data_IF_133583318148
#
_entry.id   IF_133583318148
#
_cell.length_a   1.000
_cell.length_b   1.000
_cell.length_c   1.000
_cell.angle_alpha   90.00
_cell.angle_beta   90.00
_cell.angle_gamma   90.00
#
_symmetry.space_group_name_H-M   'P 1'
#
loop_
_entity.id
_entity.type
_entity.pdbx_description
1 polymer ?
#
# COMPACT_ATOMS: atom_id res chain seq x y z
N UNK A 1 21.57 -13.63 -56.60
CA UNK A 1 20.69 -12.41 -56.48
C UNK A 1 20.30 -12.02 -54.54
N UNK A 2 20.78 -12.08 -53.33
CA UNK A 2 21.01 -11.65 -52.05
C UNK A 2 19.88 -10.64 -51.72
N UNK A 3 18.69 -11.00 -51.84
CA UNK A 3 18.11 -9.93 -51.39
C UNK A 3 18.09 -9.93 -49.40
N UNK A 4 18.29 -8.88 -49.27
CA UNK A 4 18.66 -8.03 -47.74
C UNK A 4 17.40 -7.37 -47.30
N UNK A 5 16.69 -8.41 -46.56
CA UNK A 5 15.79 -8.00 -46.18
C UNK A 5 15.79 -7.18 -44.29
N UNK A 6 15.69 -6.06 -45.48
CA UNK A 6 15.41 -5.02 -43.89
C UNK A 6 15.15 -5.16 -42.42
N UNK A 7 15.44 -5.32 -42.09
CA UNK A 7 14.66 -5.31 -40.38
C UNK A 7 14.22 -4.86 -40.02
N UNK A 8 12.13 -4.17 -40.22
CA UNK A 8 11.43 -3.99 -39.45
C UNK A 8 11.93 -3.52 -37.76
N UNK A 9 12.10 -2.66 -37.78
CA UNK A 9 11.91 -1.70 -36.44
C UNK A 9 10.76 -1.74 -35.87
N UNK A 10 10.36 -2.63 -34.88
CA UNK A 10 9.59 -3.04 -34.48
C UNK A 10 9.43 -1.46 -33.20
N UNK A 11 8.31 -0.57 -33.44
CA UNK A 11 8.13 0.37 -32.49
C UNK A 11 7.24 0.23 -31.78
N UNK A 12 7.75 -0.18 -30.23
CA UNK A 12 7.53 0.13 -28.94
C UNK A 12 6.80 0.84 -28.55
N UNK A 13 5.33 1.05 -28.64
CA UNK A 13 4.58 2.33 -28.10
C UNK A 13 4.39 1.81 -26.86
N UNK A 14 4.70 3.28 -26.12
CA UNK A 14 4.66 2.89 -24.57
C UNK A 14 3.21 3.38 -24.05
N UNK A 15 2.12 2.30 -24.06
CA UNK A 15 0.43 2.93 -23.19
C UNK A 15 1.21 3.70 -21.73
N UNK A 16 0.75 4.59 -21.79
CA UNK A 16 0.69 4.94 -20.65
C UNK A 16 -1.10 5.63 -19.89
N UNK A 17 -1.48 5.76 -18.69
CA UNK A 17 -2.61 5.59 -17.76
C UNK A 17 -3.21 7.06 -18.90
N UNK A 18 -2.22 7.85 -19.22
CA UNK A 18 -2.96 8.72 -19.68
C UNK A 18 -3.36 8.76 -20.96
N UNK A 19 -2.72 8.22 -22.00
CA UNK A 19 -3.25 7.75 -22.78
C UNK A 19 -4.21 6.80 -22.75
N UNK A 20 -4.38 5.74 -22.12
CA UNK A 20 -6.05 5.11 -21.93
C UNK A 20 -7.00 6.16 -21.93
N UNK A 21 -6.86 7.00 -20.69
CA UNK A 21 -8.02 8.70 -20.30
C UNK A 21 -8.34 9.19 -21.21
N UNK A 22 -7.06 9.71 -22.09
CA UNK A 22 -7.53 10.91 -22.74
C UNK A 22 -7.73 10.40 -24.53
N UNK A 23 -7.28 9.62 -24.52
CA UNK A 23 -7.58 9.33 -26.27
C UNK A 23 -8.77 9.15 -26.64
N UNK A 24 -9.40 9.55 -27.49
CA UNK A 24 -10.95 9.11 -28.01
C UNK A 24 -11.96 9.29 -26.87
N UNK A 25 -11.44 10.14 -26.30
CA UNK A 25 -12.60 10.70 -25.06
C UNK A 25 -12.73 9.36 -24.33
N UNK A 26 -11.82 8.66 -24.01
CA UNK A 26 -12.51 7.82 -23.14
C UNK A 26 -12.93 7.85 -21.80
N UNK A 27 -12.16 9.12 -21.04
CA UNK A 27 -12.46 9.58 -19.62
C UNK A 27 -13.85 10.07 -19.81
N UNK A 28 -14.08 10.89 -20.79
CA UNK A 28 -16.08 11.30 -21.04
C UNK A 28 -16.77 10.40 -20.99
N UNK A 29 -15.94 9.24 -21.82
CA UNK A 29 -17.61 8.10 -22.16
C UNK A 29 -17.72 7.65 -20.62
N UNK A 30 -16.87 7.05 -19.50
CA UNK A 30 -16.39 6.29 -18.63
C UNK A 30 -17.31 7.38 -17.36
N UNK A 31 -16.99 8.72 -17.61
CA UNK A 31 -17.68 9.67 -16.52
C UNK A 31 -19.18 9.47 -16.65
N UNK A 32 -19.99 9.18 -17.91
CA UNK A 32 -21.31 8.95 -18.68
C UNK A 32 -21.79 8.12 -18.15
N UNK A 33 -21.35 6.80 -18.07
CA UNK A 33 -21.17 5.84 -18.29
C UNK A 33 -21.58 5.13 -16.26
N UNK A 34 -20.64 5.92 -15.77
CA UNK A 34 -20.54 5.56 -14.39
C UNK A 34 -20.67 6.37 -13.23
N UNK A 35 -21.66 7.86 -13.92
CA UNK A 35 -21.52 8.48 -13.44
C UNK A 35 -22.72 9.29 -11.68
N UNK A 36 -23.32 7.74 -11.33
CA UNK A 36 -23.82 7.38 -10.19
C UNK A 36 -22.42 6.78 -8.79
N UNK A 37 -21.88 6.24 -9.90
CA UNK A 37 -20.62 5.40 -8.55
C UNK A 37 -19.63 6.10 -8.20
N UNK A 38 -19.03 6.85 -9.29
CA UNK A 38 -17.41 7.71 -9.79
C UNK A 38 -17.19 8.61 -8.42
N UNK A 39 -16.06 8.17 -7.46
CA UNK A 39 -16.03 9.09 -6.33
C UNK A 39 -15.36 11.18 -7.18
N UNK A 40 -15.82 11.68 -6.26
CA UNK A 40 -15.20 13.12 -6.48
C UNK A 40 -13.80 13.43 -6.85
N UNK A 41 -13.26 12.59 -5.66
CA UNK A 41 -11.72 11.92 -5.62
C UNK A 41 -10.82 11.34 -6.71
N UNK A 42 -11.84 10.24 -7.65
CA UNK A 42 -11.75 9.92 -8.75
C UNK A 42 -11.61 10.74 -9.89
N UNK A 43 -12.29 11.50 -10.17
CA UNK A 43 -12.54 13.03 -11.04
C UNK A 43 -11.39 13.77 -10.96
N UNK A 44 -11.32 13.93 -9.45
CA UNK A 44 -10.02 15.32 -9.16
C UNK A 44 -8.60 14.42 -10.22
N UNK A 45 -8.74 13.50 -9.80
CA UNK A 45 -7.19 12.54 -9.48
C UNK A 45 -6.57 12.50 -11.17
N UNK A 46 -8.53 12.31 -12.12
CA UNK A 46 -7.90 12.16 -13.16
C UNK A 46 -7.90 13.35 -13.98
N UNK A 47 -8.30 14.60 -13.14
CA UNK A 47 -8.37 15.79 -14.53
C UNK A 47 -7.15 16.63 -13.98
N UNK A 48 -6.57 16.02 -12.64
CA UNK A 48 -5.18 16.76 -12.42
C UNK A 48 -4.39 16.25 -13.14
N UNK A 49 -4.03 14.83 -13.97
CA UNK A 49 -3.26 14.06 -14.47
C UNK A 49 -3.05 14.42 -15.86
N UNK A 50 -4.34 14.68 -16.47
CA UNK A 50 -4.48 15.90 -17.96
C UNK A 50 -3.35 16.80 -17.93
N UNK A 51 -3.70 17.65 -16.85
CA UNK A 51 -2.61 18.96 -16.70
C UNK A 51 -1.36 18.58 -16.82
N UNK A 52 -0.62 17.26 -16.13
CA UNK A 52 0.70 16.75 -15.41
C UNK A 52 1.74 17.48 -16.88
N UNK A 53 2.74 18.19 -16.14
CA UNK A 53 3.96 18.34 -16.80
C UNK A 53 3.45 19.27 -17.87
N UNK A 54 2.60 19.85 -18.28
CA UNK A 54 1.77 20.92 -19.58
C UNK A 54 1.65 22.16 -18.77
N UNK A 55 2.46 23.46 -19.44
CA UNK A 55 1.63 24.71 -19.00
C UNK A 55 0.83 24.98 -18.50
N UNK A 56 -0.82 24.02 -18.79
CA UNK A 56 -1.99 23.93 -17.97
C UNK A 56 -2.04 23.98 -16.60
N UNK A 57 -0.89 23.79 -15.92
CA UNK A 57 -0.79 23.36 -14.43
C UNK A 57 0.04 24.60 -14.22
N UNK A 58 0.35 26.02 -14.74
CA UNK A 58 1.36 26.40 -14.44
C UNK A 58 3.10 25.79 -14.52
N UNK A 59 4.16 26.83 -14.68
CA UNK A 59 5.72 26.83 -14.87
C UNK A 59 6.77 27.30 -14.38
N UNK A 60 7.59 26.67 -14.05
CA UNK A 60 9.22 28.13 -13.86
C UNK A 60 9.73 27.99 -14.91
N UNK A 61 10.21 29.56 -15.22
CA UNK A 61 11.19 30.39 -16.00
C UNK A 61 12.27 29.60 -15.82
N UNK A 62 13.18 29.52 -16.53
CA UNK A 62 14.55 29.44 -15.76
C UNK A 62 15.29 30.30 -17.25
N UNK A 63 16.05 31.34 -16.61
CA UNK A 63 16.83 32.05 -18.04
C UNK A 63 18.22 31.81 -17.92
N UNK A 64 18.89 31.83 -18.31
CA UNK A 64 20.70 31.59 -18.62
C UNK A 64 21.17 33.01 -18.30
N UNK A 65 21.72 33.65 -17.59
CA UNK A 65 22.29 34.78 -17.52
C UNK A 65 23.76 35.56 -18.32
N UNK A 66 23.77 34.40 -19.01
CA UNK A 66 24.85 34.36 -20.33
C UNK A 66 24.50 34.51 -21.50
N UNK A 67 23.64 33.74 -22.05
CA UNK A 67 23.23 33.77 -23.57
C UNK A 67 21.38 34.00 -23.52
N UNK A 68 20.98 34.35 -22.17
CA UNK A 68 19.58 34.78 -22.60
C UNK A 68 18.45 33.91 -22.86
N UNK A 69 19.21 32.17 -23.10
CA UNK A 69 17.94 30.71 -23.47
C UNK A 69 17.00 30.94 -22.04
N UNK A 70 15.80 30.68 -22.41
CA UNK A 70 14.92 30.41 -21.25
C UNK A 70 14.80 29.13 -21.55
N UNK A 71 14.18 28.46 -20.36
CA UNK A 71 13.99 27.16 -20.39
C UNK A 71 12.18 27.07 -19.17
N UNK A 72 11.59 26.52 -19.98
CA UNK A 72 10.12 26.71 -19.32
C UNK A 72 10.26 25.07 -18.48
N UNK A 73 9.96 24.89 -17.43
CA UNK A 73 9.92 23.65 -16.51
C UNK A 73 8.20 23.78 -15.74
N UNK A 74 7.03 22.94 -16.88
CA UNK A 74 5.69 23.04 -16.22
C UNK A 74 5.59 21.68 -15.10
N UNK A 75 4.80 22.46 -14.35
CA UNK A 75 4.42 21.66 -12.44
C UNK A 75 3.99 20.35 -12.87
N UNK A 76 4.72 19.25 -12.58
CA UNK A 76 3.61 17.94 -11.75
C UNK A 76 2.51 17.89 -11.30
N UNK A 77 1.74 17.24 -11.35
CA UNK A 77 0.11 17.16 -10.93
C UNK A 77 0.20 16.47 -9.82
N UNK A 78 1.15 15.96 -9.20
CA UNK A 78 1.16 15.22 -7.53
C UNK A 78 0.23 14.55 -7.50
N UNK A 79 -0.36 14.13 -8.46
CA UNK A 79 -1.93 12.77 -8.40
C UNK A 79 -1.42 11.40 -8.14
N UNK A 80 -1.84 10.66 -7.84
CA UNK A 80 -1.71 9.02 -7.51
C UNK A 80 -1.41 8.31 -8.59
N UNK A 81 -2.37 8.76 -9.49
CA UNK A 81 -2.63 7.75 -10.96
C UNK A 81 -1.66 8.26 -11.50
N UNK A 82 -0.62 9.09 -11.77
CA UNK A 82 -0.03 9.48 -12.61
C UNK A 82 1.52 9.05 -12.09
N UNK A 83 2.08 7.76 -13.26
CA UNK A 83 2.94 6.89 -12.94
C UNK A 83 4.49 7.55 -12.62
N UNK A 84 4.91 8.96 -13.05
CA UNK A 84 5.72 9.59 -12.94
C UNK A 84 5.87 10.28 -11.56
N UNK A 85 4.92 10.91 -11.06
CA UNK A 85 4.39 11.71 -9.48
C UNK A 85 4.34 10.19 -8.44
N UNK A 86 3.42 9.91 -9.03
CA UNK A 86 3.22 8.31 -7.34
C UNK A 86 4.88 7.31 -7.47
N UNK A 87 5.54 7.40 -8.70
CA UNK A 87 6.96 6.96 -8.79
C UNK A 87 7.96 7.74 -7.91
N UNK A 88 7.85 8.94 -8.12
CA UNK A 88 8.66 9.73 -7.07
C UNK A 88 8.32 10.50 -5.71
N UNK A 89 6.90 10.17 -5.25
CA UNK A 89 6.38 9.83 -4.16
C UNK A 89 5.86 8.54 -3.36
N UNK A 90 6.66 7.98 -3.89
CA UNK A 90 6.91 6.65 -3.34
C UNK A 90 8.15 6.51 -3.08
N UNK A 91 9.20 6.76 -3.74
CA UNK A 91 10.80 7.17 -3.46
C UNK A 91 10.72 7.96 -2.23
N UNK A 92 10.35 8.61 -2.45
CA UNK A 92 10.43 10.49 -1.55
C UNK A 92 9.92 9.53 0.23
N UNK A 93 8.78 8.66 0.00
CA UNK A 93 8.48 8.62 1.40
C UNK A 93 9.37 6.89 1.90
N UNK A 94 9.73 6.08 0.97
CA UNK A 94 10.94 4.83 1.01
C UNK A 94 12.20 5.62 1.65
N UNK A 95 12.80 6.48 1.07
CA UNK A 95 13.66 7.69 1.58
C UNK A 95 13.31 7.65 2.87
N UNK A 96 12.53 8.62 3.45
CA UNK A 96 11.91 8.98 5.10
C UNK A 96 11.96 7.87 5.36
N UNK A 97 11.04 6.47 4.89
CA UNK A 97 11.42 5.69 6.08
C UNK A 97 12.31 4.86 6.24
N UNK A 98 13.25 4.98 5.35
CA UNK A 98 14.55 4.11 5.45
C UNK A 98 15.40 5.35 6.52
N UNK A 99 15.40 6.25 6.75
CA UNK A 99 16.27 7.42 7.83
C UNK A 99 15.85 7.24 9.27
N UNK A 100 14.34 6.67 9.20
CA UNK A 100 14.15 6.14 10.73
C UNK A 100 14.03 5.05 10.89
N UNK A 101 14.38 3.66 10.53
CA UNK A 101 14.68 2.41 9.99
C UNK A 101 15.27 2.04 11.12
N UNK A 102 15.42 1.35 12.46
CA UNK A 102 16.25 0.73 13.09
C UNK A 102 17.55 0.37 12.52
N UNK A 103 19.16 -0.19 12.28
CA UNK A 103 19.59 -0.50 12.10
C UNK A 103 20.02 -2.19 12.54
N UNK A 104 19.12 -2.54 12.38
CA UNK A 104 18.38 -4.07 13.12
C UNK A 104 18.21 -4.94 11.72
N UNK A 105 18.23 -6.48 11.60
CA UNK A 105 16.91 -7.14 11.00
C UNK A 105 15.93 -6.98 11.06
N UNK A 106 15.33 -7.06 9.73
CA UNK A 106 13.27 -6.69 9.47
C UNK A 106 13.46 -7.83 8.59
N UNK A 107 12.00 -8.28 8.91
CA UNK A 107 11.30 -9.78 8.28
C UNK A 107 10.17 -8.49 7.11
N UNK A 108 9.73 -9.30 6.50
CA UNK A 108 8.95 -9.21 5.86
C UNK A 108 7.46 -10.11 6.23
N UNK A 109 6.67 -9.31 6.36
CA UNK A 109 5.35 -10.12 6.90
C UNK A 109 4.27 -9.20 6.14
N UNK A 110 3.33 -10.86 5.39
CA UNK A 110 2.25 -10.27 5.45
C UNK A 110 0.72 -11.04 6.02
N UNK A 111 0.03 -10.46 6.23
CA UNK A 111 -1.35 -10.69 6.86
C UNK A 111 -2.46 -10.74 5.66
N UNK A 112 -2.99 -11.93 5.88
CA UNK A 112 -4.12 -12.37 4.68
C UNK A 112 -5.34 -13.08 5.49
N UNK A 113 -6.54 -12.11 4.51
CA UNK A 113 -7.67 -12.49 5.38
C UNK A 113 -8.47 -13.80 3.97
N UNK A 114 -9.27 -14.18 4.65
CA UNK A 114 -10.60 -15.26 4.31
C UNK A 114 -11.39 -13.96 2.94
N UNK A 115 -11.29 -14.90 1.79
CA UNK A 115 -12.35 -14.86 0.97
C UNK A 115 -13.86 -14.11 1.70
N UNK A 116 -14.37 -15.05 2.36
CA UNK A 116 -15.67 -14.62 3.19
C UNK A 116 -15.32 -13.54 4.12
N UNK A 117 -14.43 -12.15 3.95
CA UNK A 117 -13.96 -11.25 4.76
C UNK A 117 -13.99 -10.64 3.66
N UNK A 118 -14.01 -10.55 2.39
CA UNK A 118 -13.60 -9.65 1.96
C UNK A 118 -14.64 -8.48 1.52
N UNK A 119 -16.15 -8.91 1.70
CA UNK A 119 -17.04 -8.24 1.19
C UNK A 119 -16.98 -7.09 2.08
N UNK A 120 -17.05 -7.50 3.19
CA UNK A 120 -17.07 -6.61 4.47
C UNK A 120 -16.04 -5.44 5.03
N UNK A 121 -14.54 -6.19 4.51
CA UNK A 121 -13.60 -5.21 4.15
C UNK A 121 -13.64 -3.82 3.33
N UNK A 122 -14.24 -3.93 2.53
CA UNK A 122 -14.30 -2.67 1.74
C UNK A 122 -15.13 -1.48 2.62
N UNK A 123 -15.57 -2.05 3.65
CA UNK A 123 -16.11 -0.84 4.60
C UNK A 123 -14.68 0.05 5.46
N UNK A 124 -14.39 0.70 5.45
CA UNK A 124 -13.02 1.59 5.78
C UNK A 124 -13.18 0.96 7.02
N UNK A 125 -13.64 1.46 7.89
CA UNK A 125 -13.70 1.33 9.52
C UNK A 125 -13.35 -0.73 9.83
N UNK A 126 -13.73 -1.35 9.03
CA UNK A 126 -13.31 -2.46 8.91
C UNK A 126 -11.80 -2.99 8.54
N UNK A 127 -11.30 -1.93 8.05
CA UNK A 127 -10.11 -1.95 7.27
C UNK A 127 -9.01 -1.82 8.58
N UNK A 128 -9.09 -0.63 9.03
CA UNK A 128 -8.28 0.03 10.49
C UNK A 128 -8.25 -1.27 11.53
N UNK A 129 -9.36 -1.80 11.34
CA UNK A 129 -8.70 -3.14 12.50
C UNK A 129 -7.45 -4.21 11.92
N UNK A 130 -7.65 -4.18 10.65
CA UNK A 130 -6.50 -4.81 10.06
C UNK A 130 -5.23 -4.70 10.49
N UNK A 131 -5.05 -3.35 10.61
CA UNK A 131 -3.67 -2.70 11.10
C UNK A 131 -3.33 -2.88 12.72
N UNK A 132 -4.59 -2.64 13.58
CA UNK A 132 -4.80 -3.10 15.14
C UNK A 132 -4.23 -4.29 15.14
N UNK A 133 -4.77 -5.20 13.99
CA UNK A 133 -4.68 -6.90 14.59
C UNK A 133 -3.53 -7.36 14.62
N UNK A 134 -2.90 -6.88 12.86
CA UNK A 134 -1.64 -7.32 12.53
C UNK A 134 0.16 -6.67 13.65
N UNK A 135 -0.63 -5.71 13.77
CA UNK A 135 0.08 -5.23 15.17
C UNK A 135 0.30 -6.39 15.95
N UNK A 136 -0.89 -6.33 17.14
CA UNK A 136 -0.65 -6.85 18.78
C UNK A 136 -0.16 -8.37 17.93
N UNK A 137 -0.67 -9.16 16.69
CA UNK A 137 -0.11 -10.50 16.47
C UNK A 137 1.25 -10.57 16.74
N UNK A 138 1.93 -9.27 16.02
CA UNK A 138 3.27 -9.27 16.03
C UNK A 138 3.93 -9.05 17.57
N UNK A 139 3.40 -8.24 18.46
CA UNK A 139 3.65 -8.16 19.86
C UNK A 139 3.70 -9.35 20.55
N UNK A 140 2.46 -10.23 20.42
CA UNK A 140 2.40 -11.56 21.00
C UNK A 140 3.40 -12.65 20.42
N UNK A 141 3.81 -12.69 19.39
CA UNK A 141 4.54 -13.16 18.37
C UNK A 141 6.18 -13.27 19.47
N UNK A 142 6.67 -11.65 19.32
CA UNK A 142 7.94 -11.65 19.61
C UNK A 142 7.70 -11.67 21.44
N UNK A 143 7.12 -11.56 21.98
CA UNK A 143 6.89 -12.09 23.27
C UNK A 143 6.74 -13.12 23.83
N UNK A 144 6.21 -14.11 22.46
CA UNK A 144 6.55 -15.89 23.05
C UNK A 144 7.43 -16.38 22.71
N UNK A 145 8.21 -15.65 21.70
CA UNK A 145 9.60 -16.33 21.22
C UNK A 145 10.97 -16.44 22.31
N UNK A 146 10.85 -15.11 23.44
CA UNK A 146 11.58 -14.78 24.09
C UNK A 146 11.27 -16.05 25.31
N UNK A 147 12.06 -17.49 24.82
CA UNK A 147 11.81 -18.02 26.65
C UNK A 147 12.96 -18.17 27.31
N UNK A 148 13.71 -16.98 27.66
CA UNK A 148 14.86 -17.10 28.47
C UNK A 148 14.25 -16.14 29.89
N UNK A 149 13.20 -15.86 29.32
CA UNK A 149 12.35 -14.55 30.86
C UNK A 149 11.48 -15.50 31.62
N UNK A 150 11.52 -15.95 32.44
CA UNK A 150 10.27 -16.49 33.15
C UNK A 150 9.40 -15.84 33.75
N UNK A 151 9.28 -14.51 33.46
CA UNK A 151 8.25 -13.12 32.91
C UNK A 151 8.09 -13.15 31.38
N UNK A 152 7.34 -13.12 30.61
CA UNK A 152 6.88 -12.72 29.21
C UNK A 152 7.10 -11.23 29.07
N UNK A 153 8.34 -10.85 29.01
CA UNK A 153 8.68 -9.36 28.46
C UNK A 153 7.98 -8.61 27.51
N UNK A 154 6.98 -7.65 27.68
CA UNK A 154 6.20 -6.97 26.39
C UNK A 154 7.98 -6.37 25.85
N UNK A 155 8.06 -6.84 24.65
CA UNK A 155 9.00 -6.26 23.71
C UNK A 155 8.14 -5.21 23.02
N UNK A 156 9.06 -4.04 22.77
CA UNK A 156 8.58 -2.80 22.35
C UNK A 156 9.13 -3.00 20.63
N UNK A 157 8.34 -3.44 19.87
CA UNK A 157 9.12 -3.75 18.51
C UNK A 157 8.83 -2.45 17.18
N UNK A 158 9.72 -2.44 16.17
CA UNK A 158 9.48 -1.63 15.33
C UNK A 158 8.68 -2.40 14.48
N UNK A 159 7.67 -1.49 13.56
CA UNK A 159 6.74 -2.23 12.21
C UNK A 159 6.32 -0.87 11.52
N UNK A 160 6.41 -1.30 10.43
CA UNK A 160 5.63 -0.71 9.43
C UNK A 160 4.41 -1.08 8.16
N UNK A 161 3.91 -0.67 8.07
CA UNK A 161 2.11 -1.54 7.88
C UNK A 161 2.08 -0.51 6.76
N UNK A 162 0.94 -1.84 5.70
CA UNK A 162 0.93 -0.85 4.19
C UNK A 162 -0.23 -1.90 4.27
N UNK A 163 -1.63 -1.46 3.51
CA UNK A 163 -2.49 -2.00 3.47
C UNK A 163 -2.49 -2.16 2.07
N UNK A 164 -2.63 -3.22 1.01
CA UNK A 164 -3.58 -3.41 -0.02
C UNK A 164 -4.45 -3.99 -0.43
N UNK A 165 -5.29 -3.09 -0.83
CA UNK A 165 -6.76 -3.96 -1.06
C UNK A 165 -6.82 -4.36 -2.50
N UNK A 166 -6.06 -4.45 -3.15
CA UNK A 166 -6.20 -5.76 -4.44
C UNK A 166 -5.05 -6.21 -4.84
N UNK A 167 -5.33 -7.56 -5.03
CA UNK A 167 -4.00 -8.30 -5.33
C UNK A 167 -3.43 -7.82 -6.89
N UNK A 168 -2.41 -9.17 -7.33
CA UNK A 168 -2.03 -8.87 -8.73
C UNK A 168 -2.78 -8.96 -10.21
N UNK A 169 -3.48 -9.53 -9.89
CA UNK A 169 -4.81 -10.07 -10.65
C UNK A 169 -5.53 -8.84 -10.55
N UNK A 170 -5.90 -7.75 -9.98
CA UNK A 170 -6.40 -6.81 -9.93
C UNK A 170 -7.62 -7.35 -9.15
N UNK A 171 -8.08 -8.29 -8.39
CA UNK A 171 -9.35 -8.33 -7.78
C UNK A 171 -9.21 -8.20 -6.20
N UNK A 172 -9.96 -7.57 -5.65
CA UNK A 172 -10.09 -7.01 -4.22
C UNK A 172 -9.67 -8.53 -3.58
N UNK A 173 -8.93 -8.19 -2.70
CA UNK A 173 -8.08 -8.85 -2.00
C UNK A 173 -7.02 -8.30 -0.67
N UNK A 174 -7.98 -7.48 0.40
CA UNK A 174 -7.14 -6.78 1.21
C UNK A 174 -6.52 -7.56 2.11
N UNK A 175 -5.09 -7.11 2.28
CA UNK A 175 -3.63 -7.60 2.69
C UNK A 175 -3.20 -6.54 3.21
N UNK A 176 -2.43 -7.15 4.51
CA UNK A 176 -1.55 -5.80 5.83
C UNK A 176 0.08 -6.52 5.18
N UNK A 177 0.67 -5.69 4.26
CA UNK A 177 2.39 -5.83 4.46
C UNK A 177 2.96 -4.91 5.71
N UNK A 178 3.71 -5.81 6.31
CA UNK A 178 4.41 -5.71 7.22
C UNK A 178 5.97 -5.69 7.35
N UNK A 179 6.74 -4.63 7.30
CA UNK A 179 8.33 -4.90 8.11
C UNK A 179 8.12 -4.24 9.28
N UNK A 180 8.71 -5.45 10.02
CA UNK A 180 8.93 -5.99 11.01
C UNK A 180 10.25 -6.24 11.72
N UNK A 181 10.45 -5.24 13.08
CA UNK A 181 12.15 -5.72 13.09
C UNK A 181 12.30 -7.02 14.01
N UNK A 182 13.37 -7.92 13.61
CA UNK A 182 13.37 -9.01 14.44
C UNK A 182 13.88 -8.89 15.78
N UNK A 183 13.03 -8.49 16.34
CA UNK A 183 13.08 -8.41 18.03
C UNK A 183 12.41 -7.02 18.40
N UNK A 184 12.91 -6.54 19.57
CA UNK A 184 12.51 -5.21 20.29
C UNK A 184 13.49 -4.92 21.70
N UNK A 185 13.24 -3.84 22.13
CA UNK A 185 13.74 -3.32 23.23
C UNK A 185 12.34 -3.52 24.60
N UNK A 186 13.17 -4.04 25.45
CA UNK A 186 12.23 -4.32 27.19
C UNK A 186 12.27 -3.14 27.51
N UNK A 187 12.06 -3.30 29.07
CA UNK A 187 11.70 -1.67 29.59
C UNK A 187 13.33 -1.10 29.99
N UNK A 188 13.90 -1.93 29.61
CA UNK A 188 15.73 -1.38 30.53
C UNK A 188 16.39 -0.84 29.02
N UNK A 189 15.71 -1.01 28.13
CA UNK A 189 15.95 -0.96 26.57
C UNK A 189 16.79 -1.40 26.24
N UNK A 190 17.36 -2.84 26.45
CA UNK A 190 18.01 -3.48 25.83
C UNK A 190 17.39 -4.22 24.89
N UNK A 191 18.42 -4.08 23.63
CA UNK A 191 17.44 -5.11 22.46
C UNK A 191 17.37 -6.45 22.67
N UNK A 192 16.37 -7.10 22.52
CA UNK A 192 16.26 -8.62 22.82
C UNK A 192 15.93 -9.22 21.05
N UNK A 193 16.45 -9.99 20.63
CA UNK A 193 16.54 -10.66 19.08
C UNK A 193 15.69 -11.30 19.14
N UNK A 194 14.51 -11.68 17.97
CA UNK A 194 14.00 -12.71 17.94
C UNK A 194 13.91 -13.61 16.29
N UNK A 195 14.78 -14.60 16.61
CA UNK A 195 14.90 -15.55 15.25
C UNK A 195 14.02 -16.11 14.72
N UNK A 196 13.43 -16.98 15.40
CA UNK A 196 11.94 -17.95 15.24
C UNK A 196 11.36 -17.33 15.39
N UNK A 197 9.97 -17.53 14.49
CA UNK A 197 8.39 -17.10 13.85
C UNK A 197 8.05 -18.25 13.92
N UNK A 198 7.11 -19.11 14.99
CA UNK A 198 5.77 -20.14 14.50
C UNK A 198 5.02 -20.50 14.19
N UNK A 199 5.39 -20.47 12.94
CA UNK A 199 3.92 -20.44 11.72
C UNK A 199 2.13 -20.95 12.26
N UNK A 200 2.47 -22.15 12.91
CA UNK A 200 1.45 -22.60 13.17
C UNK A 200 0.72 -21.59 14.27
N UNK A 201 1.85 -20.87 15.15
CA UNK A 201 1.01 -20.06 16.47
C UNK A 201 0.69 -18.39 15.51
N UNK A 202 1.68 -18.03 14.95
CA UNK A 202 1.65 -17.39 14.62
C UNK A 202 -0.16 -17.11 13.56
N UNK A 203 -0.49 -18.11 12.91
CA UNK A 203 -1.69 -17.98 11.89
C UNK A 203 -2.81 -18.70 12.78
N UNK A 204 -2.87 -18.94 14.19
CA UNK A 204 -3.92 -19.43 14.83
C UNK A 204 -4.38 -17.38 15.33
N UNK A 205 -2.98 -16.89 15.63
CA UNK A 205 -3.07 -15.52 16.60
C UNK A 205 -3.54 -14.75 16.07
N UNK A 206 -2.78 -14.88 14.82
CA UNK A 206 -3.58 -13.62 13.34
C UNK A 206 -5.17 -13.56 13.07
N UNK A 207 -5.86 -15.02 13.20
CA UNK A 207 -7.01 -15.29 12.77
C UNK A 207 -8.08 -14.60 14.13
N UNK A 208 -7.11 -15.48 15.70
CA UNK A 208 -7.85 -15.04 16.67
C UNK A 208 -8.03 -13.44 17.01
N UNK A 209 -6.88 -12.81 17.12
CA UNK A 209 -6.71 -11.09 16.46
C UNK A 209 -7.94 -10.53 16.28
N UNK A 210 -8.05 -10.60 14.30
CA UNK A 210 -8.44 -10.05 13.50
C UNK A 210 -9.99 -10.09 14.17
N UNK A 211 -10.51 -11.95 14.26
CA UNK A 211 -11.86 -12.35 14.13
C UNK A 211 -12.32 -11.27 15.61
N UNK A 212 -11.86 -11.13 16.60
CA UNK A 212 -12.00 -10.97 18.08
C UNK A 212 -12.17 -9.15 18.07
N UNK A 213 -11.26 -8.87 17.03
CA UNK A 213 -11.54 -7.19 17.20
C UNK A 213 -12.63 -6.52 16.12
N UNK A 214 -12.67 -7.18 15.06
CA UNK A 214 -13.78 -7.30 14.26
C UNK A 214 -15.54 -7.46 14.73
N UNK A 215 -15.08 -8.71 15.50
CA UNK A 215 -16.55 -8.79 16.45
C UNK A 215 -16.74 -7.73 17.35
N UNK A 216 -15.60 -7.10 17.89
CA UNK A 216 -16.19 -5.90 18.86
C UNK A 216 -16.90 -4.98 17.88
N UNK A 217 -15.99 -4.26 16.68
CA UNK A 217 -16.39 -3.21 15.94
C UNK A 217 -17.51 -3.43 15.26
N UNK A 218 -18.13 -4.40 15.06
CA UNK A 218 -19.48 -4.73 13.93
C UNK A 218 -20.73 -4.58 14.91
N UNK A 219 -22.04 -4.50 14.57
CA UNK A 219 -22.90 -4.08 15.06
C UNK A 219 -23.26 -5.55 15.96
N UNK A 220 -23.62 -5.59 17.44
CA UNK A 220 -24.04 -6.50 18.30
C UNK A 220 -25.56 -7.23 17.72
N UNK A 221 -25.22 -8.12 16.70
CA UNK A 221 -26.64 -8.98 16.38
C UNK A 221 -26.11 -10.12 15.77
N UNK A 222 -27.26 -11.13 16.17
CA UNK A 222 -27.17 -12.31 15.64
C UNK A 222 -26.65 -12.67 14.44
N UNK A 223 -26.60 -12.32 13.69
CA UNK A 223 -26.24 -12.36 12.28
C UNK A 223 -24.53 -12.17 12.37
N UNK A 224 -24.13 -11.07 12.82
CA UNK A 224 -23.13 -10.69 13.22
C UNK A 224 -21.78 -11.66 13.81
N UNK A 225 -22.25 -12.08 14.66
CA UNK A 225 -22.03 -13.27 15.54
C UNK A 225 -22.24 -14.80 15.17
N UNK A 226 -22.66 -14.76 14.36
CA UNK A 226 -22.67 -15.60 13.49
C UNK A 226 -22.20 -16.17 12.55
N UNK A 227 -21.98 -14.97 11.90
CA UNK A 227 -20.55 -14.70 10.40
C UNK A 227 -19.52 -14.75 11.19
N UNK A 228 -18.72 -14.38 11.91
CA UNK A 228 -17.61 -14.05 12.63
C UNK A 228 -17.35 -15.59 13.33
N UNK A 229 -18.34 -16.42 14.16
CA UNK A 229 -17.67 -17.53 14.83
C UNK A 229 -17.76 -18.75 14.05
N UNK A 230 -18.43 -18.37 12.48
CA UNK A 230 -17.86 -19.24 11.63
C UNK A 230 -16.45 -19.30 10.85
N UNK A 231 -15.67 -18.28 11.51
CA UNK A 231 -14.42 -18.11 10.80
C UNK A 231 -13.59 -18.45 12.02
N UNK A 232 -13.73 -18.76 13.02
CA UNK A 232 -12.28 -19.43 14.07
C UNK A 232 -12.10 -20.51 13.98
#
# INVERSE_FOLDING_TARGET
MCIKTKAKKSVTITITIAIILFSCNSWGDYKVRYKDSIRSVEIENVERLEKCKTPKNGYKTYQCPKCGTKKYVPFTCKCRLCTSCGTKAANEWADRIHHILLKVPHRHVIFTVSDKMRELLKNPKYQKVLFASSKITMEEMVASSNKKSEKKTKLKIGMIQVLQTFGADIKYNPHVHCIVTEGGFDRQWNWIHTYYLPYKFFRKKWQYNLLTMLKKEMPKCRETNVFIDQLF
#
